data_IF_567405585237
#
_entry.id   IF_567405585237
#
_cell.length_a   1.000
_cell.length_b   1.000
_cell.length_c   1.000
_cell.angle_alpha   90.00
_cell.angle_beta   90.00
_cell.angle_gamma   90.00
#
_symmetry.space_group_name_H-M   'P 1'
#
loop_
_entity.id
_entity.type
_entity.pdbx_description
1 polymer ?
#
# COMPACT_ATOMS: atom_id res chain seq x y z
N UNK A 1 -0.40 23.94 13.61
CA UNK A 1 -2.10 23.83 13.74
C UNK A 1 -1.93 23.11 12.54
N UNK A 2 -2.55 22.45 11.64
CA UNK A 2 -2.77 22.04 10.08
C UNK A 2 -3.20 23.16 9.94
N UNK A 3 -2.85 23.76 8.65
CA UNK A 3 -3.87 25.25 7.56
C UNK A 3 -4.90 24.43 6.98
N UNK A 4 -6.13 24.06 7.15
CA UNK A 4 -7.17 23.72 6.55
C UNK A 4 -7.30 24.79 4.95
N UNK A 5 -6.67 25.77 4.99
CA UNK A 5 -6.28 26.44 3.53
C UNK A 5 -5.75 25.00 2.23
N UNK A 6 -4.45 24.11 3.25
CA UNK A 6 -3.87 23.34 2.07
C UNK A 6 -5.06 22.10 1.84
N UNK A 7 -5.76 21.85 2.00
CA UNK A 7 -7.21 21.38 1.35
C UNK A 7 -7.98 21.72 0.04
N UNK A 8 -7.70 23.26 0.29
CA UNK A 8 -8.85 23.83 -0.94
C UNK A 8 -7.55 23.92 -2.19
N UNK A 9 -6.43 23.82 -2.18
CA UNK A 9 -5.50 23.06 -2.92
C UNK A 9 -5.47 21.59 -3.87
N UNK A 10 -6.15 21.89 -4.81
CA UNK A 10 -6.67 20.49 -5.82
C UNK A 10 -5.42 19.39 -5.32
N UNK A 11 -4.27 19.95 -5.67
CA UNK A 11 -2.81 19.46 -5.97
C UNK A 11 -2.80 18.22 -4.57
N UNK A 12 -3.05 18.62 -3.53
CA UNK A 12 -3.02 18.44 -1.84
C UNK A 12 -4.01 17.26 -2.17
N UNK A 13 -5.45 17.75 -1.94
CA UNK A 13 -6.68 17.11 -2.39
C UNK A 13 -6.42 15.67 -3.28
N UNK A 14 -5.84 15.79 -3.98
CA UNK A 14 -5.69 15.03 -5.12
C UNK A 14 -4.41 13.57 -4.17
N UNK A 15 -3.65 14.31 -3.53
CA UNK A 15 -2.58 13.41 -2.79
C UNK A 15 -2.97 12.90 -1.92
N UNK A 16 -3.88 13.40 -0.98
CA UNK A 16 -4.82 12.99 0.43
C UNK A 16 -5.67 11.70 -0.47
N UNK A 17 -6.46 11.57 -1.03
CA UNK A 17 -7.12 10.58 -2.13
C UNK A 17 -6.04 9.71 -2.40
N UNK A 18 -4.96 9.84 -3.38
CA UNK A 18 -4.45 8.80 -3.55
C UNK A 18 -3.84 8.22 -2.19
N UNK A 19 -3.03 9.04 -1.47
CA UNK A 19 -2.42 8.09 -0.20
C UNK A 19 -3.20 7.51 0.64
N UNK A 20 -4.85 7.99 1.09
CA UNK A 20 -6.14 7.11 1.43
C UNK A 20 -6.27 5.65 0.66
N UNK A 21 -6.70 6.06 -0.62
CA UNK A 21 -6.86 5.03 -1.34
C UNK A 21 -5.54 3.64 -1.05
N UNK A 22 -4.29 3.70 -1.37
CA UNK A 22 -3.35 3.37 -1.17
C UNK A 22 -3.35 2.65 0.19
N UNK A 23 -3.70 2.99 1.31
CA UNK A 23 -3.70 2.74 2.70
C UNK A 23 -5.04 2.06 3.02
N UNK A 24 -6.12 2.06 2.24
CA UNK A 24 -7.68 1.12 2.36
C UNK A 24 -7.35 0.08 1.51
N UNK A 25 -6.18 -0.15 0.31
CA UNK A 25 -5.87 -1.14 -0.91
C UNK A 25 -4.89 -1.68 0.04
N UNK A 26 -4.41 -1.55 1.03
CA UNK A 26 -3.19 -2.26 1.12
C UNK A 26 -3.60 -2.77 2.73
N UNK A 27 -4.14 -2.63 3.61
CA UNK A 27 -5.02 -2.96 4.52
C UNK A 27 -5.87 -3.67 4.64
N UNK A 28 -6.53 -3.55 3.64
CA UNK A 28 -7.67 -4.25 2.90
C UNK A 28 -7.06 -5.71 2.39
N UNK A 29 -5.96 -5.39 1.95
CA UNK A 29 -5.43 -6.70 1.23
C UNK A 29 -4.59 -7.69 2.31
N UNK A 30 -4.38 -7.13 3.53
CA UNK A 30 -3.77 -7.52 4.55
C UNK A 30 -4.41 -8.35 5.51
N UNK A 31 -5.88 -7.53 5.45
CA UNK A 31 -6.76 -8.10 5.93
C UNK A 31 -7.70 -9.56 5.45
N UNK A 32 -7.47 -9.06 4.34
CA UNK A 32 -8.12 -10.72 3.31
C UNK A 32 -7.05 -11.79 3.18
N UNK A 33 -5.53 -11.51 2.95
CA UNK A 33 -4.78 -12.46 3.37
C UNK A 33 -4.80 -13.50 4.92
N UNK A 34 -4.97 -12.45 5.85
CA UNK A 34 -4.80 -12.77 7.46
C UNK A 34 -6.36 -13.72 7.50
N UNK A 35 -7.10 -13.72 7.11
CA UNK A 35 -8.89 -13.92 6.92
C UNK A 35 -8.31 -15.24 6.37
N UNK A 36 -8.42 -15.18 4.56
CA UNK A 36 -7.64 -16.37 4.30
C UNK A 36 -6.86 -17.45 4.91
N UNK A 37 -5.71 -17.10 5.80
CA UNK A 37 -4.99 -17.89 5.98
C UNK A 37 -5.41 -18.78 7.39
N UNK A 38 -6.39 -18.15 8.18
CA UNK A 38 -7.22 -18.44 9.52
C UNK A 38 -8.16 -19.24 9.36
N UNK A 39 -9.27 -18.79 8.21
CA UNK A 39 -10.05 -19.52 7.99
C UNK A 39 -10.42 -20.36 6.89
N UNK A 40 -9.47 -20.59 5.61
CA UNK A 40 -9.35 -21.62 4.71
C UNK A 40 -8.22 -22.47 5.07
N UNK A 41 -7.18 -22.07 5.45
CA UNK A 41 -6.28 -22.82 6.19
C UNK A 41 -6.00 -23.16 7.54
N UNK A 42 -6.91 -22.82 8.26
CA UNK A 42 -7.27 -23.00 9.88
C UNK A 42 -5.72 -22.71 10.39
N UNK A 43 -5.11 -22.01 10.37
CA UNK A 43 -3.77 -21.52 10.33
C UNK A 43 -4.10 -20.88 11.90
N UNK A 44 -3.30 -21.06 12.88
CA UNK A 44 -3.15 -20.19 14.27
C UNK A 44 -2.89 -18.69 14.13
N UNK A 45 -3.52 -17.54 14.55
CA UNK A 45 -3.05 -16.45 14.33
C UNK A 45 -1.53 -15.98 14.26
N UNK A 46 -1.22 -16.99 15.58
CA UNK A 46 0.43 -16.61 15.17
C UNK A 46 1.38 -17.37 14.01
N UNK A 47 1.06 -18.19 13.51
CA UNK A 47 1.78 -18.76 12.05
C UNK A 47 1.30 -18.22 11.36
N UNK A 48 -0.13 -17.13 10.79
CA UNK A 48 -0.32 -16.24 9.74
C UNK A 48 0.68 -15.49 10.26
N UNK A 49 0.53 -14.49 11.51
CA UNK A 49 1.27 -13.59 11.43
C UNK A 49 3.20 -13.67 11.17
N UNK A 50 3.39 -14.84 11.55
CA UNK A 50 4.93 -15.27 11.01
C UNK A 50 4.89 -15.34 9.68
N UNK A 51 3.99 -15.81 8.64
CA UNK A 51 3.96 -15.73 7.29
C UNK A 51 3.93 -14.41 6.32
N UNK A 52 3.04 -13.47 6.99
CA UNK A 52 3.22 -12.25 6.98
C UNK A 52 4.43 -11.30 6.96
N UNK A 53 5.04 -11.50 8.66
CA UNK A 53 6.30 -10.84 8.61
C UNK A 53 7.00 -10.28 7.41
N UNK A 54 7.57 -11.23 6.79
CA UNK A 54 8.32 -11.19 5.56
C UNK A 54 7.70 -9.57 4.70
N UNK A 55 6.60 -9.92 4.41
CA UNK A 55 5.65 -8.77 3.65
C UNK A 55 5.77 -7.60 4.03
N UNK A 56 5.22 -7.33 5.69
CA UNK A 56 5.29 -6.50 6.47
C UNK A 56 6.98 -5.75 6.28
N UNK A 57 8.15 -6.55 6.81
CA UNK A 57 9.39 -5.94 6.30
C UNK A 57 9.76 -5.37 5.09
N UNK A 58 9.31 -5.86 3.86
CA UNK A 58 8.95 -5.53 2.58
C UNK A 58 8.35 -4.31 2.59
N UNK A 59 7.12 -3.86 2.78
CA UNK A 59 6.08 -2.55 3.00
C UNK A 59 6.50 -1.72 3.87
N UNK A 60 7.55 -2.02 5.09
CA UNK A 60 8.12 -1.13 5.73
C UNK A 60 9.46 -0.43 5.35
N UNK A 61 10.24 -1.43 4.51
CA UNK A 61 11.51 -0.58 3.76
C UNK A 61 10.85 0.48 2.34
N UNK A 62 9.71 -0.09 1.96
CA UNK A 62 9.32 0.51 0.82
C UNK A 62 9.05 1.91 1.39
N UNK A 63 8.82 2.09 2.37
CA UNK A 63 8.46 4.09 2.70
C UNK A 63 9.57 4.56 2.34
N UNK A 64 10.95 4.85 2.95
CA UNK A 64 12.13 4.98 2.44
C UNK A 64 12.38 5.03 0.94
N UNK A 65 12.30 3.82 0.32
CA UNK A 65 12.60 3.43 -1.09
C UNK A 65 11.69 4.62 -1.54
N UNK A 66 10.42 4.31 -1.64
CA UNK A 66 9.22 4.99 -2.32
C UNK A 66 9.76 6.81 -2.06
N UNK A 67 9.83 7.19 -1.18
CA UNK A 67 10.55 9.09 -0.93
C UNK A 67 11.51 8.96 -1.53
N UNK A 68 12.38 7.87 -1.48
CA UNK A 68 13.73 8.68 -2.68
C UNK A 68 13.16 8.37 -3.78
N UNK A 69 12.38 7.57 -4.39
CA UNK A 69 11.84 7.68 -5.78
C UNK A 69 11.25 8.73 -6.07
N UNK A 70 9.86 8.94 -5.03
CA UNK A 70 9.63 9.95 -5.52
C UNK A 70 10.04 11.45 -5.64
N UNK A 71 11.26 11.74 -4.61
CA UNK A 71 12.73 12.96 -4.70
C UNK A 71 12.89 12.61 -6.54
N UNK A 72 13.06 11.75 -6.68
CA UNK A 72 13.78 12.12 -7.89
C UNK A 72 13.58 11.83 -9.92
N UNK A 73 12.18 10.74 -9.55
CA UNK A 73 11.61 10.74 -10.86
C UNK A 73 10.06 11.71 -10.73
N UNK A 74 9.50 12.44 -9.44
CA UNK A 74 8.46 12.90 -9.49
C UNK A 74 7.05 12.07 -8.96
N UNK A 75 5.87 12.99 -8.10
CA UNK A 75 5.18 12.13 -7.71
C UNK A 75 4.32 10.63 -8.51
N UNK A 76 4.12 11.69 -9.86
CA UNK A 76 3.36 11.01 -11.27
C UNK A 76 3.76 9.97 -11.67
N UNK A 77 5.14 9.37 -11.81
CA UNK A 77 5.88 8.42 -12.39
C UNK A 77 5.70 7.25 -11.61
N UNK A 78 5.97 7.37 -9.99
CA UNK A 78 5.81 6.77 -8.50
C UNK A 78 4.38 5.87 -8.97
N UNK A 79 3.79 6.86 -9.12
CA UNK A 79 2.27 6.70 -8.58
C UNK A 79 1.54 6.09 -10.32
N UNK A 80 2.09 6.07 -11.09
CA UNK A 80 1.43 5.59 -12.05
C UNK A 80 2.59 3.86 -12.10
N UNK A 81 3.78 4.32 -12.00
CA UNK A 81 4.61 2.77 -11.80
C UNK A 81 3.93 2.05 -10.82
N UNK A 82 3.47 2.32 -9.72
CA UNK A 82 3.08 1.83 -8.75
C UNK A 82 1.12 1.39 -9.09
N UNK A 83 0.60 1.71 -9.84
CA UNK A 83 -0.66 1.27 -10.38
C UNK A 83 -0.43 0.10 -11.58
N UNK A 84 0.15 0.79 -12.08
CA UNK A 84 1.11 -0.51 -13.75
C UNK A 84 1.18 -1.55 -12.53
N UNK A 85 2.15 -1.42 -11.54
CA UNK A 85 2.85 -2.78 -11.16
C UNK A 85 1.56 -3.69 -10.07
N UNK A 86 0.29 -2.82 -9.37
CA UNK A 86 -0.18 -3.35 -8.95
C UNK A 86 -1.42 -4.34 -10.22
N UNK A 87 -1.67 -3.69 -10.95
CA UNK A 87 -2.29 -4.00 -12.40
C UNK A 87 -1.72 -5.41 -12.69
N UNK A 88 -0.75 -5.39 -12.76
CA UNK A 88 0.36 -6.59 -13.54
C UNK A 88 0.24 -7.72 -12.71
N UNK A 89 0.19 -7.19 -11.41
CA UNK A 89 0.35 -7.90 -10.30
C UNK A 89 -0.82 -9.14 -10.35
N UNK A 90 -2.25 -8.73 -10.53
CA UNK A 90 -3.45 -8.97 -10.29
C UNK A 90 -3.58 -9.60 -11.47
N UNK A 91 -2.84 -9.24 -13.01
CA UNK A 91 -2.96 -9.94 -14.26
C UNK A 91 -1.88 -11.66 -13.88
N UNK A 92 -1.01 -11.44 -12.95
CA UNK A 92 -0.41 -12.71 -13.07
C UNK A 92 -0.58 -13.70 -12.07
N UNK A 93 -1.89 -13.37 -11.31
CA UNK A 93 -2.31 -14.65 -10.15
C UNK A 93 -3.53 -15.08 -11.26
N UNK A 94 -3.50 -14.99 -12.74
CA UNK A 94 -4.14 -15.80 -13.67
C UNK A 94 -3.62 -17.05 -13.89
#
# INVERSE_FOLDING_TARGET
MIDMRLFTHRIILSGVVMAMTAMITLVGFELLMAQELQFVHGLSPYEAGVFMLPVMVASGFSGPIAGALVSRLGLRLVATGGMALSALSFMAWR
#
